data_IF_062538213524
#
_entry.id   IF_062538213524
#
_cell.length_a   1.000
_cell.length_b   1.000
_cell.length_c   1.000
_cell.angle_alpha   90.00
_cell.angle_beta   90.00
_cell.angle_gamma   90.00
#
_symmetry.space_group_name_H-M   'P 1'
#
loop_
_entity.id
_entity.type
_entity.pdbx_description
1 polymer ?
#
# COMPACT_ATOMS: atom_id res chain seq x y z
N UNK A 1 5.45 3.43 -21.38
CA UNK A 1 5.34 2.86 -19.63
C UNK A 1 5.97 4.42 -19.31
N UNK A 2 5.05 4.68 -18.61
CA UNK A 2 5.13 5.96 -17.11
C UNK A 2 6.80 5.82 -16.69
N UNK A 3 7.51 6.80 -16.23
CA UNK A 3 8.65 7.05 -15.89
C UNK A 3 8.41 6.31 -14.31
N UNK A 4 9.37 5.67 -13.57
CA UNK A 4 9.90 5.78 -12.03
C UNK A 4 10.11 7.52 -11.75
N UNK A 5 9.11 7.28 -10.79
CA UNK A 5 9.80 8.70 -9.48
C UNK A 5 10.67 9.18 -9.47
N UNK A 6 11.76 9.79 -9.53
CA UNK A 6 12.38 10.76 -9.28
C UNK A 6 13.94 10.12 -9.67
N UNK A 7 13.36 9.25 -10.85
CA UNK A 7 14.69 9.02 -11.91
C UNK A 7 14.35 8.26 -12.88
N UNK A 8 15.24 7.86 -13.74
CA UNK A 8 15.23 7.35 -15.59
C UNK A 8 14.89 6.12 -15.31
N UNK A 9 15.27 4.61 -14.27
CA UNK A 9 14.78 3.82 -14.08
C UNK A 9 14.92 3.60 -13.05
N UNK A 10 14.10 2.27 -13.02
CA UNK A 10 13.61 1.74 -11.56
C UNK A 10 14.59 1.21 -11.10
N UNK A 11 14.96 1.71 -9.91
CA UNK A 11 16.17 0.93 -8.92
C UNK A 11 15.37 0.21 -7.54
N UNK A 12 15.56 -1.12 -7.62
CA UNK A 12 15.14 -2.07 -6.62
C UNK A 12 15.94 -1.98 -6.54
N UNK A 13 16.07 -2.30 -4.73
CA UNK A 13 17.18 -2.63 -3.53
C UNK A 13 17.35 -4.43 -3.47
N UNK A 14 16.22 -5.16 -4.62
CA UNK A 14 16.70 -6.28 -3.72
C UNK A 14 17.51 -7.14 -4.98
N UNK A 15 18.60 -7.69 -3.77
CA UNK A 15 19.86 -8.24 -5.02
C UNK A 15 19.23 -9.29 -5.99
N UNK A 16 19.10 -9.61 -7.01
CA UNK A 16 18.49 -10.02 -8.17
C UNK A 16 19.55 -11.63 -8.65
N UNK A 17 20.80 -11.25 -8.85
CA UNK A 17 21.27 -12.22 -8.66
C UNK A 17 21.97 -12.53 -7.36
N UNK A 18 21.33 -14.01 -7.69
CA UNK A 18 21.49 -15.23 -6.52
C UNK A 18 22.92 -16.01 -6.00
N UNK A 19 23.72 -15.28 -7.40
CA UNK A 19 25.42 -15.74 -6.57
C UNK A 19 25.94 -14.12 -5.59
N UNK A 20 25.48 -13.10 -6.11
CA UNK A 20 25.56 -12.24 -5.28
C UNK A 20 24.78 -12.50 -3.78
N UNK A 21 23.56 -12.83 -4.06
CA UNK A 21 22.67 -13.05 -2.37
C UNK A 21 23.50 -13.88 -1.90
N UNK A 22 23.51 -15.02 -2.22
CA UNK A 22 23.78 -16.03 -1.57
C UNK A 22 25.40 -15.22 -0.62
N UNK A 23 26.74 -14.68 -1.48
CA UNK A 23 27.51 -14.20 -0.68
C UNK A 23 27.14 -13.37 -0.08
N UNK A 24 26.53 -12.29 0.13
CA UNK A 24 25.97 -11.28 0.97
C UNK A 24 25.22 -11.99 2.17
N UNK A 25 24.40 -13.55 2.02
CA UNK A 25 23.73 -13.79 3.29
C UNK A 25 25.17 -14.58 3.90
N UNK A 26 25.85 -15.45 3.53
CA UNK A 26 26.91 -15.95 3.97
C UNK A 26 27.95 -14.65 4.86
N UNK A 27 28.42 -13.49 4.27
CA UNK A 27 28.36 -12.18 4.94
C UNK A 27 27.96 -12.03 6.29
N UNK A 28 26.39 -11.74 5.90
CA UNK A 28 25.85 -11.22 7.22
C UNK A 28 25.77 -11.62 8.34
N UNK A 29 26.08 -13.35 8.49
CA UNK A 29 26.53 -13.79 9.57
C UNK A 29 27.58 -14.00 10.37
N UNK A 30 28.66 -13.16 9.65
CA UNK A 30 29.99 -12.04 10.63
C UNK A 30 29.32 -10.84 11.33
N UNK A 31 28.08 -10.09 10.44
CA UNK A 31 27.95 -8.81 11.04
C UNK A 31 27.70 -8.60 12.47
N UNK A 32 27.96 -7.54 12.81
CA UNK A 32 26.51 -7.27 13.63
C UNK A 32 24.92 -7.32 13.28
N UNK A 33 24.55 -7.81 14.08
CA UNK A 33 22.96 -7.85 13.61
C UNK A 33 22.08 -7.30 14.22
N UNK A 34 20.73 -6.59 13.84
CA UNK A 34 20.16 -5.25 14.14
C UNK A 34 18.61 -6.59 14.09
N UNK A 35 17.73 -6.76 14.92
CA UNK A 35 16.51 -6.79 14.70
C UNK A 35 16.16 -5.89 14.74
N UNK A 36 15.36 -6.04 13.42
CA UNK A 36 14.49 -4.26 13.05
C UNK A 36 12.94 -4.71 13.84
N UNK A 37 12.28 -3.48 13.97
CA UNK A 37 10.82 -3.55 14.01
C UNK A 37 9.96 -3.66 12.48
N UNK A 38 8.70 -3.68 12.78
CA UNK A 38 8.04 -4.63 11.40
C UNK A 38 7.65 -3.10 10.54
N UNK A 39 7.50 -2.26 10.89
CA UNK A 39 7.53 -0.70 9.99
C UNK A 39 9.01 -0.79 8.97
N UNK A 40 9.59 -1.13 9.72
CA UNK A 40 11.46 -0.84 8.92
C UNK A 40 11.30 -2.13 8.03
N UNK A 41 10.92 -3.16 8.68
CA UNK A 41 10.79 -4.33 7.59
C UNK A 41 10.01 -4.42 6.40
N UNK A 42 8.75 -3.75 6.57
CA UNK A 42 7.64 -3.30 5.77
C UNK A 42 8.33 -2.35 4.52
N UNK A 43 9.03 -1.37 4.91
CA UNK A 43 10.00 -0.29 4.80
C UNK A 43 11.16 -0.98 3.55
N UNK A 44 11.77 -2.15 3.98
CA UNK A 44 13.05 -3.16 3.39
C UNK A 44 12.42 -3.70 2.02
N UNK A 45 10.45 -4.20 2.33
CA UNK A 45 10.15 -4.66 1.48
C UNK A 45 9.69 -3.51 -0.16
N UNK A 46 9.75 -2.56 0.30
CA UNK A 46 9.12 -1.68 -0.84
C UNK A 46 10.72 -1.27 -1.06
N UNK A 47 11.30 -0.88 -0.15
CA UNK A 47 12.15 -0.92 -1.06
C UNK A 47 13.21 -1.39 -1.83
N UNK A 48 12.93 -3.42 -1.23
CA UNK A 48 13.52 -3.80 -2.65
C UNK A 48 12.50 -4.10 -3.65
N UNK A 49 11.18 -4.01 -3.04
CA UNK A 49 10.35 -4.80 -4.56
C UNK A 49 10.39 -3.17 -5.50
N UNK A 50 11.17 -2.35 -5.09
CA UNK A 50 11.60 -1.15 -5.91
C UNK A 50 9.85 -0.21 -5.58
N UNK A 51 9.21 0.10 -5.01
CA UNK A 51 8.17 0.56 -4.58
C UNK A 51 8.40 1.66 -4.07
N UNK A 52 9.54 1.69 -3.50
CA UNK A 52 9.98 3.14 -2.91
C UNK A 52 11.38 3.74 -3.60
N UNK A 53 11.84 3.67 -4.92
CA UNK A 53 12.39 4.53 -5.99
C UNK A 53 12.08 5.36 -5.56
N UNK A 54 13.15 6.39 -5.93
CA UNK A 54 14.60 6.05 -6.23
C UNK A 54 15.52 5.95 -5.09
N UNK A 55 14.71 5.72 -3.77
CA UNK A 55 15.26 5.74 -2.38
C UNK A 55 16.73 4.80 -2.27
N UNK A 56 17.96 4.86 -1.50
CA UNK A 56 18.51 4.00 -1.53
C UNK A 56 18.79 3.36 0.12
N UNK A 57 18.22 3.58 0.92
CA UNK A 57 17.86 3.11 1.98
C UNK A 57 16.94 3.76 3.10
N UNK A 58 17.37 3.62 4.52
CA UNK A 58 16.73 4.44 5.43
C UNK A 58 16.78 5.86 5.36
N UNK A 59 16.26 7.25 5.64
CA UNK A 59 16.47 8.38 5.56
C UNK A 59 17.29 8.59 7.27
N UNK A 60 18.47 9.84 6.97
CA UNK A 60 18.90 10.38 8.41
C UNK A 60 17.58 11.16 8.91
N UNK A 61 17.77 11.47 10.12
CA UNK A 61 17.03 12.51 10.62
C UNK A 61 16.89 13.83 10.15
N UNK A 62 18.01 14.48 9.42
CA UNK A 62 17.75 15.25 8.25
C UNK A 62 17.03 15.21 7.65
N UNK A 63 16.71 14.52 6.52
CA UNK A 63 15.97 14.03 5.52
C UNK A 63 14.74 13.76 6.01
N UNK A 64 14.51 13.19 6.79
CA UNK A 64 12.84 12.23 8.28
C UNK A 64 12.55 14.04 8.68
N UNK A 65 12.96 14.75 8.59
CA UNK A 65 12.17 16.24 9.16
C UNK A 65 11.82 17.25 8.35
N UNK A 66 12.85 17.52 6.62
CA UNK A 66 12.83 17.47 5.71
C UNK A 66 11.42 17.34 5.05
N UNK A 67 11.14 15.83 5.14
CA UNK A 67 9.85 15.34 4.65
C UNK A 67 9.03 15.52 5.02
N UNK A 68 8.53 15.94 6.65
CA UNK A 68 7.83 16.08 7.29
C UNK A 68 7.12 17.44 7.10
N UNK A 69 8.30 18.63 7.16
CA UNK A 69 7.78 19.94 6.88
C UNK A 69 7.55 19.94 5.32
N UNK A 70 8.39 19.65 4.57
CA UNK A 70 8.36 20.41 3.28
C UNK A 70 8.04 19.32 1.88
N UNK A 71 8.24 18.23 2.53
CA UNK A 71 7.60 17.23 1.56
C UNK A 71 8.51 17.17 0.46
N UNK A 72 9.71 17.26 1.01
CA UNK A 72 11.14 17.04 0.67
C UNK A 72 12.04 16.32 1.00
N UNK A 73 13.13 15.27 0.48
CA UNK A 73 14.71 15.07 0.65
C UNK A 73 15.41 16.49 0.99
N UNK A 74 16.16 16.43 1.41
CA UNK A 74 17.43 17.41 1.25
C UNK A 74 18.44 17.13 0.04
N UNK A 75 17.95 16.60 -0.71
CA UNK A 75 18.21 16.28 -2.16
C UNK A 75 17.31 17.30 -3.06
N UNK A 76 15.76 17.14 -2.27
CA UNK A 76 14.90 18.12 -3.26
C UNK A 76 14.04 16.91 -3.87
N UNK A 77 13.93 15.99 -3.22
CA UNK A 77 12.97 14.70 -3.99
C UNK A 77 11.76 14.98 -3.34
N UNK A 78 10.57 14.94 -4.01
CA UNK A 78 9.41 15.03 -3.52
C UNK A 78 9.45 13.92 -2.79
N UNK A 79 8.81 13.78 -1.76
CA UNK A 79 8.73 12.34 -0.83
C UNK A 79 7.56 12.42 0.12
N UNK A 80 6.52 12.06 0.63
CA UNK A 80 5.30 12.28 1.86
C UNK A 80 5.46 11.48 3.01
N UNK A 81 6.30 10.77 3.39
CA UNK A 81 6.38 10.11 4.33
C UNK A 81 8.13 9.50 4.92
N UNK A 82 8.42 9.57 5.85
CA UNK A 82 9.76 9.50 6.26
C UNK A 82 10.21 7.96 6.07
N UNK A 83 11.07 7.58 5.38
CA UNK A 83 11.06 6.33 5.78
C UNK A 83 12.90 5.67 6.30
N UNK A 84 12.08 5.54 8.05
CA UNK A 84 13.30 5.35 9.18
C UNK A 84 13.19 4.13 9.17
N UNK A 85 14.26 3.41 10.19
CA UNK A 85 14.42 2.75 10.54
C UNK A 85 14.67 2.81 12.53
N UNK A 86 13.66 2.85 13.18
CA UNK A 86 14.14 3.31 14.68
C UNK A 86 14.00 2.15 15.75
N UNK A 87 14.81 2.11 16.80
CA UNK A 87 14.81 1.13 17.50
C UNK A 87 14.98 2.11 19.18
N UNK A 88 14.04 1.34 20.24
CA UNK A 88 14.00 1.84 21.57
C UNK A 88 15.78 1.86 22.45
N UNK A 89 16.91 1.03 21.66
CA UNK A 89 17.65 0.64 22.75
C UNK A 89 18.86 0.97 21.67
N UNK A 90 20.06 2.32 22.06
CA UNK A 90 20.78 2.67 21.09
C UNK A 90 21.92 1.40 20.52
N UNK A 91 22.49 1.07 19.25
CA UNK A 91 23.13 -0.22 18.92
C UNK A 91 24.42 -0.39 19.47
N UNK A 92 25.13 -1.31 19.38
CA UNK A 92 26.01 -1.63 20.26
C UNK A 92 27.55 -1.12 18.78
N UNK A 93 26.90 -0.89 17.27
CA UNK A 93 27.70 -0.63 16.47
C UNK A 93 27.47 1.25 16.15
N UNK A 94 28.39 1.90 15.39
CA UNK A 94 29.06 2.76 14.95
C UNK A 94 28.67 3.19 13.42
N UNK A 95 28.28 4.47 12.97
CA UNK A 95 28.27 5.07 11.80
C UNK A 95 29.72 4.56 10.88
N UNK A 96 29.50 4.05 9.43
CA UNK A 96 30.64 3.85 9.00
C UNK A 96 30.73 2.17 8.80
N UNK A 97 30.08 1.04 9.41
CA UNK A 97 29.60 -0.36 9.87
C UNK A 97 28.55 -0.38 9.18
N UNK A 98 28.81 -2.00 8.32
CA UNK A 98 28.02 -3.06 8.00
C UNK A 98 26.96 -3.89 9.00
N UNK A 99 25.81 -3.98 8.93
CA UNK A 99 25.07 -4.49 9.92
C UNK A 99 23.55 -5.60 9.35
N UNK A 100 23.90 -6.69 9.48
CA UNK A 100 22.74 -7.59 9.11
C UNK A 100 21.34 -7.61 10.16
N UNK A 101 20.37 -6.94 8.44
CA UNK A 101 18.97 -6.88 9.52
C UNK A 101 18.16 -7.91 9.74
N UNK A 102 17.89 -7.73 10.81
CA UNK A 102 16.82 -9.72 11.05
C UNK A 102 15.52 -9.17 10.90
N UNK A 103 14.79 -9.99 10.24
CA UNK A 103 13.41 -9.53 9.93
C UNK A 103 12.25 -10.00 11.15
N UNK A 104 11.47 -9.66 11.98
CA UNK A 104 11.29 -9.67 12.84
C UNK A 104 9.60 -9.83 12.86
N UNK A 105 9.19 -10.38 11.26
CA UNK A 105 8.06 -10.85 10.80
C UNK A 105 7.80 -12.42 10.65
N UNK A 106 9.75 -12.93 10.63
CA UNK A 106 9.66 -14.48 10.24
C UNK A 106 10.23 -15.32 11.48
N UNK A 107 9.62 -16.04 11.89
CA UNK A 107 10.25 -17.19 12.99
C UNK A 107 11.30 -17.73 12.47
N UNK A 108 12.34 -17.04 13.70
CA UNK A 108 13.68 -17.50 13.91
C UNK A 108 14.58 -16.33 13.46
N UNK A 109 13.90 -15.36 13.09
CA UNK A 109 14.34 -13.75 12.54
C UNK A 109 15.29 -13.70 11.49
N UNK A 110 15.30 -14.54 10.85
CA UNK A 110 16.22 -15.00 9.18
C UNK A 110 16.77 -13.05 8.64
N UNK A 111 18.26 -13.47 7.92
CA UNK A 111 18.63 -12.28 7.57
C UNK A 111 17.69 -11.42 6.16
N UNK A 112 17.46 -10.76 5.99
CA UNK A 112 16.46 -9.52 5.51
C UNK A 112 17.17 -8.80 4.20
N UNK A 113 18.65 -8.32 5.11
CA UNK A 113 18.85 -7.62 4.70
C UNK A 113 20.44 -6.63 4.90
N UNK A 114 21.26 -6.05 4.74
CA UNK A 114 22.37 -5.61 4.98
C UNK A 114 22.47 -4.10 5.05
N UNK A 115 22.46 -3.91 5.99
CA UNK A 115 22.73 -2.20 6.09
C UNK A 115 23.86 -1.21 6.63
N UNK A 116 24.48 -0.47 5.05
CA UNK A 116 25.87 0.13 5.46
C UNK A 116 25.36 1.38 5.88
N UNK A 117 25.66 1.49 7.48
CA UNK A 117 25.02 2.36 8.59
C UNK A 117 26.11 3.89 8.39
N UNK A 118 24.86 5.15 7.81
CA UNK A 118 25.73 6.32 7.54
C UNK A 118 25.89 6.83 8.54
N UNK A 119 24.81 6.58 9.65
CA UNK A 119 24.28 7.45 10.71
C UNK A 119 23.68 6.81 11.93
N UNK A 120 23.43 7.21 13.39
CA UNK A 120 22.42 6.58 14.47
C UNK A 120 22.36 7.81 15.50
N UNK A 121 21.47 8.65 15.13
CA UNK A 121 20.60 10.19 15.61
C UNK A 121 19.48 9.77 16.88
N UNK A 122 19.49 10.64 17.85
CA UNK A 122 19.02 10.67 18.66
C UNK A 122 17.97 11.17 18.41
N UNK A 123 16.47 10.85 18.26
CA UNK A 123 15.27 11.98 18.12
C UNK A 123 14.66 12.24 19.18
N UNK A 124 14.36 13.39 19.27
CA UNK A 124 14.57 14.18 20.69
C UNK A 124 12.50 14.39 20.42
N UNK A 125 11.96 14.14 22.01
CA UNK A 125 10.32 13.84 22.02
C UNK A 125 9.57 15.26 21.07
N UNK A 126 10.57 16.38 21.05
CA UNK A 126 9.78 17.27 19.78
C UNK A 126 9.68 17.17 18.92
N UNK A 127 10.92 16.47 18.37
CA UNK A 127 11.07 16.21 16.61
C UNK A 127 10.12 14.92 16.18
N UNK A 128 9.83 13.71 17.40
CA UNK A 128 8.96 12.95 17.23
C UNK A 128 7.65 13.04 16.95
N UNK A 129 6.96 14.62 17.73
CA UNK A 129 6.16 14.51 18.21
C UNK A 129 5.59 16.09 16.35
N UNK A 130 6.67 16.51 16.38
CA UNK A 130 6.53 17.21 15.15
C UNK A 130 6.59 15.89 13.32
N UNK A 131 7.16 15.16 13.41
CA UNK A 131 6.73 14.23 12.82
C UNK A 131 5.61 13.71 12.84
N UNK A 132 5.33 13.03 13.75
CA UNK A 132 3.82 12.49 14.31
C UNK A 132 2.85 13.67 13.87
N UNK A 133 2.71 14.65 14.21
CA UNK A 133 1.88 15.53 13.68
C UNK A 133 1.50 15.85 12.22
N UNK A 134 3.01 16.09 11.97
CA UNK A 134 3.32 16.23 10.38
C UNK A 134 2.74 14.74 9.61
N UNK A 135 2.98 14.05 9.95
CA UNK A 135 2.33 12.51 9.22
C UNK A 135 0.99 12.16 8.98
N UNK A 136 0.69 12.30 9.93
CA UNK A 136 -0.70 11.92 10.92
C UNK A 136 -2.13 12.80 10.51
N UNK A 137 -1.81 14.19 10.97
CA UNK A 137 -2.15 15.20 10.90
C UNK A 137 -2.97 15.31 12.41
N UNK A 138 -2.21 14.66 13.61
CA UNK A 138 -2.74 14.45 14.51
C UNK A 138 -1.73 13.58 15.41
N UNK A 139 -1.38 13.71 17.03
CA UNK A 139 -0.71 13.46 17.93
C UNK A 139 -1.64 12.60 19.12
N UNK A 140 -2.73 12.30 18.55
CA UNK A 140 -3.68 11.51 19.68
C UNK A 140 -3.23 10.08 19.51
N UNK A 141 -2.71 9.55 20.51
CA UNK A 141 -2.44 7.80 20.59
C UNK A 141 -3.52 6.91 20.51
N UNK A 142 -5.06 7.36 20.34
CA UNK A 142 -5.77 6.79 19.61
C UNK A 142 -5.89 5.99 18.11
N UNK A 143 -5.17 6.82 17.45
CA UNK A 143 -4.72 6.52 15.84
C UNK A 143 -4.21 5.26 16.00
N UNK A 144 -4.55 4.59 15.13
CA UNK A 144 -3.66 3.69 15.30
C UNK A 144 -1.56 3.88 14.02
N UNK A 145 -1.96 4.44 13.61
CA UNK A 145 -0.76 4.93 13.18
C UNK A 145 0.10 5.68 13.73
N UNK A 146 -0.06 6.86 14.57
CA UNK A 146 0.43 7.32 15.73
C UNK A 146 0.93 6.21 16.91
N UNK A 147 -0.29 5.64 17.23
CA UNK A 147 0.49 4.42 18.50
C UNK A 147 1.42 3.41 18.07
N UNK A 148 1.80 3.21 16.50
CA UNK A 148 2.62 2.48 16.24
C UNK A 148 3.57 3.13 15.62
N UNK A 149 3.92 4.32 15.29
CA UNK A 149 5.22 5.23 15.22
C UNK A 149 6.06 5.79 16.22
N UNK A 150 4.95 6.03 17.48
CA UNK A 150 5.81 6.35 18.51
C UNK A 150 6.20 5.61 19.38
N UNK A 151 5.73 4.52 19.35
CA UNK A 151 6.13 2.80 20.27
C UNK A 151 7.28 2.31 19.55
N UNK A 152 7.80 3.04 18.73
CA UNK A 152 9.34 2.80 17.67
C UNK A 152 10.45 2.53 18.31
N UNK A 153 10.42 3.52 19.25
CA UNK A 153 11.78 3.78 19.90
C UNK A 153 12.22 5.77 19.76
N UNK A 154 13.37 5.95 19.77
CA UNK A 154 13.88 7.12 19.47
C UNK A 154 15.24 7.27 19.07
N UNK A 155 15.85 6.52 18.89
CA UNK A 155 17.48 5.99 17.88
C UNK A 155 17.09 5.68 16.45
N UNK A 156 17.32 7.08 15.84
CA UNK A 156 17.10 6.51 14.02
C UNK A 156 18.53 6.03 13.60
N UNK A 157 17.99 4.84 12.96
CA UNK A 157 19.67 4.41 12.22
C UNK A 157 19.21 4.84 10.57
N UNK A 158 20.15 5.44 10.08
CA UNK A 158 20.36 5.74 8.59
C UNK A 158 21.05 4.65 7.79
N UNK A 159 20.95 5.15 6.24
CA UNK A 159 21.92 4.33 5.71
C UNK A 159 21.32 3.47 4.58
N UNK A 160 22.06 3.02 3.46
CA UNK A 160 21.97 2.54 1.90
C UNK A 160 21.84 1.13 2.70
N UNK A 161 20.73 0.42 1.87
CA UNK A 161 20.65 -1.60 1.79
C UNK A 161 20.83 -1.86 0.97
N UNK A 162 20.96 -3.04 1.02
CA UNK A 162 21.16 -4.44 -0.11
C UNK A 162 20.18 -5.84 0.29
N UNK A 163 18.53 -5.15 -0.10
CA UNK A 163 17.91 -6.28 0.46
C UNK A 163 18.16 -7.66 -0.27
N UNK A 164 17.95 -8.69 0.95
CA UNK A 164 17.77 -9.93 0.49
C UNK A 164 17.05 -10.82 0.75
N UNK A 165 15.42 -10.92 1.50
CA UNK A 165 14.25 -11.38 1.47
C UNK A 165 13.47 -10.05 1.39
N UNK A 166 11.77 -10.59 0.64
CA UNK A 166 11.36 -9.62 0.86
C UNK A 166 10.12 -9.93 1.76
N UNK A 167 10.44 -10.84 3.31
CA UNK A 167 9.83 -10.80 4.01
C UNK A 167 8.79 -11.84 4.15
N UNK A 168 8.15 -12.64 5.08
CA UNK A 168 6.74 -13.19 4.85
C UNK A 168 5.32 -13.03 3.73
N UNK A 169 5.77 -11.87 2.96
CA UNK A 169 4.28 -11.62 1.96
C UNK A 169 5.01 -12.56 0.53
N UNK A 170 6.26 -12.49 0.13
CA UNK A 170 6.71 -13.30 -0.71
C UNK A 170 6.54 -15.10 -0.79
N UNK A 171 6.55 -15.46 0.72
CA UNK A 171 6.55 -16.96 1.24
C UNK A 171 5.14 -17.29 1.41
N UNK A 172 4.19 -16.60 1.61
CA UNK A 172 2.70 -16.39 1.76
C UNK A 172 1.80 -16.44 1.04
N UNK A 173 2.16 -14.96 0.27
CA UNK A 173 0.97 -14.83 -0.95
C UNK A 173 1.63 -15.13 -2.47
N UNK A 174 2.68 -16.07 -2.64
CA UNK A 174 3.15 -16.50 -3.69
C UNK A 174 1.92 -15.97 -5.36
N UNK A 175 1.21 -16.13 -5.35
CA UNK A 175 0.48 -16.14 -6.56
C UNK A 175 0.41 -14.38 -6.64
N UNK A 176 0.35 -13.64 -5.54
CA UNK A 176 -0.16 -12.47 -5.54
C UNK A 176 0.83 -11.64 -5.35
N UNK A 177 1.51 -11.69 -4.30
CA UNK A 177 2.66 -10.80 -4.57
C UNK A 177 3.73 -10.67 -5.36
N UNK A 178 3.49 -9.07 -5.67
CA UNK A 178 4.49 -8.77 -7.17
C UNK A 178 5.41 -8.01 -6.59
N UNK A 179 6.48 -7.84 -7.25
CA UNK A 179 7.33 -6.28 -7.17
C UNK A 179 6.79 -5.31 -7.87
N UNK A 180 7.48 -4.24 -7.76
CA UNK A 180 7.28 -3.00 -9.08
C UNK A 180 8.04 -3.42 -10.07
N UNK A 181 8.73 -3.69 -10.00
CA UNK A 181 9.73 -4.70 -11.48
C UNK A 181 8.80 -5.46 -11.93
N UNK A 182 8.56 -6.82 -11.51
CA UNK A 182 7.51 -7.41 -11.89
C UNK A 182 6.04 -7.09 -12.70
N UNK A 183 5.60 -6.27 -11.86
CA UNK A 183 4.11 -5.46 -12.71
C UNK A 183 4.71 -4.60 -13.82
N UNK A 184 6.06 -4.05 -13.98
CA UNK A 184 6.17 -3.11 -15.53
C UNK A 184 6.52 -4.09 -16.30
N UNK A 185 7.56 -5.59 -16.58
CA UNK A 185 7.21 -6.24 -17.25
C UNK A 185 6.01 -6.81 -17.60
N UNK A 186 5.03 -7.31 -16.25
CA UNK A 186 3.57 -7.56 -16.73
C UNK A 186 2.95 -6.77 -17.56
N UNK A 187 2.79 -5.16 -16.77
CA UNK A 187 2.16 -4.29 -17.60
C UNK A 187 2.72 -4.60 -19.03
N UNK A 188 4.34 -4.13 -19.76
CA UNK A 188 5.09 -4.32 -20.75
C UNK A 188 4.34 -5.30 -21.56
N UNK A 189 4.18 -6.74 -21.02
CA UNK A 189 3.77 -7.83 -22.08
C UNK A 189 2.33 -7.89 -22.32
N UNK A 190 1.87 -7.54 -21.92
CA UNK A 190 0.10 -6.83 -21.85
C UNK A 190 -0.10 -5.81 -23.31
N UNK A 191 1.07 -5.34 -23.22
CA UNK A 191 0.91 -4.19 -24.25
C UNK A 191 0.31 -2.63 -24.06
N UNK A 192 0.21 -2.95 -22.35
CA UNK A 192 -0.58 -1.56 -22.18
C UNK A 192 0.00 -0.37 -21.87
N UNK A 193 -0.44 0.91 -21.82
CA UNK A 193 0.15 1.83 -22.11
C UNK A 193 -0.60 2.96 -21.28
N UNK A 194 -1.74 2.74 -20.55
CA UNK A 194 -2.61 3.76 -19.85
C UNK A 194 -3.39 2.68 -19.17
N UNK A 195 -2.89 3.03 -17.23
CA UNK A 195 -3.35 1.40 -16.57
C UNK A 195 -3.04 2.75 -15.45
N UNK A 196 -4.65 2.03 -15.00
CA UNK A 196 -5.56 2.53 -13.54
C UNK A 196 -4.91 1.47 -12.44
N UNK A 197 -4.87 2.25 -11.47
CA UNK A 197 -4.29 1.33 -9.83
C UNK A 197 -5.48 1.44 -8.91
N UNK A 198 -5.63 0.33 -8.79
CA UNK A 198 -6.72 0.37 -7.77
C UNK A 198 -6.68 -0.75 -6.16
N UNK A 199 -6.30 0.45 -5.57
CA UNK A 199 -5.93 -0.47 -3.83
C UNK A 199 -7.49 -1.11 -3.13
N UNK A 200 -6.81 -2.04 -2.37
CA UNK A 200 -8.08 -2.86 -1.74
C UNK A 200 -7.84 -3.41 -0.48
N UNK A 201 -8.39 -3.73 0.16
CA UNK A 201 -8.00 -4.73 1.33
C UNK A 201 -9.21 -5.64 1.75
N UNK A 202 -9.99 -5.49 1.16
CA UNK A 202 -11.71 -6.01 1.08
C UNK A 202 -11.52 -7.05 -0.20
N UNK A 203 -12.56 -8.15 -0.41
CA UNK A 203 -13.24 -8.42 -1.70
C UNK A 203 -14.10 -7.19 -2.62
N UNK A 204 -13.71 -7.25 -3.63
CA UNK A 204 -14.64 -6.40 -4.71
C UNK A 204 -15.88 -6.67 -4.59
N UNK A 205 -17.06 -5.99 -4.55
CA UNK A 205 -18.42 -6.17 -4.57
C UNK A 205 -18.57 -5.32 -5.92
N UNK A 206 -19.96 -5.07 -6.45
CA UNK A 206 -20.12 -4.42 -7.94
C UNK A 206 -20.05 -3.00 -7.59
N UNK A 207 -19.76 -2.42 -6.37
CA UNK A 207 -19.73 -1.12 -6.15
C UNK A 207 -18.26 -0.40 -7.02
N UNK A 208 -17.40 -1.17 -6.53
CA UNK A 208 -15.58 -1.56 -6.67
C UNK A 208 -15.24 -2.04 -8.12
N UNK A 209 -16.26 -3.27 -8.79
CA UNK A 209 -16.16 -3.62 -10.03
C UNK A 209 -16.36 -2.51 -10.89
N UNK A 210 -17.48 -1.87 -10.73
CA UNK A 210 -17.95 -0.61 -11.62
C UNK A 210 -17.72 0.42 -11.30
N UNK A 211 -17.13 0.70 -10.68
CA UNK A 211 -15.77 2.16 -10.37
C UNK A 211 -14.47 2.12 -11.07
N UNK A 212 -14.13 0.35 -10.93
CA UNK A 212 -12.98 0.37 -11.67
C UNK A 212 -13.26 0.21 -13.46
N UNK A 213 -14.47 -0.13 -13.82
CA UNK A 213 -14.75 -0.01 -15.10
C UNK A 213 -15.36 1.74 -15.52
N UNK A 214 -15.75 2.44 -14.53
CA UNK A 214 -16.15 3.57 -14.62
C UNK A 214 -14.62 4.29 -15.11
N UNK A 215 -13.61 3.92 -14.37
CA UNK A 215 -12.10 4.81 -14.69
C UNK A 215 -11.74 4.28 -15.68
N UNK A 216 -11.63 2.79 -15.90
CA UNK A 216 -11.31 2.54 -17.61
C UNK A 216 -11.50 3.13 -18.74
N UNK A 217 -13.12 3.08 -18.62
CA UNK A 217 -13.42 3.86 -19.45
C UNK A 217 -13.29 5.56 -20.34
N UNK A 218 -13.84 6.10 -18.46
CA UNK A 218 -13.49 7.32 -19.23
C UNK A 218 -11.82 7.62 -19.38
N UNK A 219 -11.16 7.58 -18.33
CA UNK A 219 -9.55 7.84 -19.02
C UNK A 219 -9.18 6.87 -20.29
N UNK A 220 -9.83 5.71 -20.83
CA UNK A 220 -9.42 5.31 -22.02
C UNK A 220 -8.01 4.75 -21.86
N UNK A 221 -8.14 4.04 -20.57
CA UNK A 221 -7.26 2.77 -20.30
C UNK A 221 -7.08 1.45 -20.69
N UNK A 222 -6.08 0.76 -20.98
CA UNK A 222 -6.06 -0.20 -21.60
C UNK A 222 -5.87 -1.17 -20.41
N UNK A 223 -5.85 -1.15 -19.18
CA UNK A 223 -5.86 -2.22 -18.34
C UNK A 223 -5.87 -1.65 -16.63
N UNK A 224 -6.34 -2.50 -15.81
CA UNK A 224 -6.70 -1.89 -14.24
C UNK A 224 -5.83 -2.91 -13.40
N UNK A 225 -4.67 -2.42 -12.41
CA UNK A 225 -4.06 -3.38 -11.13
C UNK A 225 -5.28 -3.17 -10.64
N UNK A 226 -5.38 -4.09 -9.83
CA UNK A 226 -6.18 -4.35 -8.86
C UNK A 226 -4.93 -4.58 -7.30
N UNK A 227 -4.46 -3.69 -6.79
CA UNK A 227 -2.72 -3.91 -5.86
C UNK A 227 -3.38 -4.07 -4.81
N UNK A 228 -3.40 -5.31 -4.40
CA UNK A 228 -3.74 -5.11 -2.50
C UNK A 228 -2.84 -5.27 -1.80
N UNK A 229 -2.97 -4.61 -0.64
CA UNK A 229 -2.20 -4.47 0.67
C UNK A 229 -2.36 -5.75 1.04
N UNK A 230 -1.46 -6.34 1.14
CA UNK A 230 -0.84 -7.71 1.78
C UNK A 230 -0.84 -7.81 3.14
N UNK A 231 -0.84 -8.24 4.13
CA UNK A 231 -0.45 -7.93 5.92
C UNK A 231 -1.38 -9.29 5.98
N UNK A 232 -0.57 -9.24 7.81
CA UNK A 232 -1.44 -10.42 9.31
C UNK A 232 -2.91 -9.73 9.00
N UNK A 233 -3.41 -11.06 9.29
CA UNK A 233 -5.46 -10.95 9.36
C UNK A 233 -5.34 -10.18 10.70
N UNK A 234 -6.53 -9.25 10.81
CA UNK A 234 -7.24 -9.00 11.90
C UNK A 234 -8.10 -10.04 12.58
N UNK A 235 -8.74 -9.88 13.93
CA UNK A 235 -9.98 -10.67 14.28
C UNK A 235 -10.78 -9.65 12.93
N UNK A 236 -11.49 -11.06 12.79
CA UNK A 236 -12.52 -10.60 12.12
C UNK A 236 -12.55 -10.95 10.15
N UNK A 237 -11.33 -10.78 10.13
CA UNK A 237 -10.84 -10.22 8.46
C UNK A 237 -10.91 -11.38 7.62
N UNK A 238 -11.52 -11.66 6.81
CA UNK A 238 -11.58 -12.29 5.59
C UNK A 238 -9.99 -12.80 5.50
N UNK A 239 -9.67 -14.19 5.11
CA UNK A 239 -8.32 -15.02 4.74
C UNK A 239 -7.81 -14.23 3.63
N UNK A 240 -6.69 -14.01 3.01
CA UNK A 240 -6.30 -13.63 2.12
C UNK A 240 -6.44 -14.47 0.95
N UNK A 241 -6.44 -15.50 1.05
CA UNK A 241 -6.55 -16.34 -0.26
C UNK A 241 -8.49 -16.35 -0.63
N UNK A 242 -9.13 -16.37 0.57
CA UNK A 242 -10.83 -16.14 0.21
C UNK A 242 -10.99 -14.54 -0.73
N UNK A 243 -10.22 -13.45 -0.25
CA UNK A 243 -9.82 -12.25 -0.67
C UNK A 243 -9.60 -12.13 -2.30
N UNK A 244 -8.75 -13.01 -2.48
CA UNK A 244 -8.06 -13.52 -4.11
C UNK A 244 -8.85 -13.95 -4.93
N UNK A 245 -9.38 -15.22 -4.48
CA UNK A 245 -10.91 -16.30 -4.81
C UNK A 245 -11.79 -14.89 -5.64
N UNK A 246 -12.24 -14.02 -4.55
CA UNK A 246 -13.61 -13.06 -4.66
C UNK A 246 -12.89 -12.02 -5.84
N UNK A 247 -12.13 -11.92 -5.88
CA UNK A 247 -11.17 -10.88 -7.11
C UNK A 247 -11.23 -11.56 -8.15
N UNK A 248 -10.71 -12.77 -8.38
CA UNK A 248 -10.18 -13.45 -9.82
C UNK A 248 -11.61 -13.88 -10.22
N UNK A 249 -12.68 -14.44 -9.20
CA UNK A 249 -13.60 -14.97 -9.71
C UNK A 249 -14.71 -13.46 -10.77
N UNK A 250 -14.38 -12.83 -10.05
CA UNK A 250 -15.00 -11.06 -10.21
C UNK A 250 -14.50 -10.77 -11.96
N UNK A 251 -13.07 -10.88 -11.43
CA UNK A 251 -12.03 -10.36 -12.91
C UNK A 251 -12.56 -11.50 -14.04
N UNK A 252 -13.04 -12.83 -13.88
CA UNK A 252 -13.03 -13.95 -14.66
C UNK A 252 -13.93 -13.67 -15.37
N UNK A 253 -15.18 -13.48 -14.92
CA UNK A 253 -16.46 -13.52 -15.11
C UNK A 253 -17.20 -12.19 -15.84
N UNK A 254 -16.28 -11.15 -15.32
CA UNK A 254 -16.89 -9.59 -15.29
C UNK A 254 -16.28 -8.63 -16.26
N UNK A 255 -14.79 -8.93 -16.05
CA UNK A 255 -13.60 -7.80 -17.08
C UNK A 255 -13.79 -8.58 -18.25
N UNK A 256 -13.22 -7.92 -19.52
CA UNK A 256 -13.29 -8.13 -20.92
C UNK A 256 -11.34 -9.12 -20.88
N UNK A 257 -11.09 -9.71 -21.36
CA UNK A 257 -9.94 -10.66 -21.58
C UNK A 257 -8.60 -9.94 -21.45
N UNK A 258 -7.17 -9.36 -20.87
CA UNK A 258 -6.29 -8.79 -21.10
C UNK A 258 -6.69 -7.64 -20.54
N UNK A 259 -7.63 -6.93 -19.71
CA UNK A 259 -8.26 -6.06 -18.94
C UNK A 259 -7.95 -6.00 -17.74
N UNK A 260 -7.66 -6.74 -16.66
CA UNK A 260 -7.29 -6.69 -15.23
C UNK A 260 -5.79 -7.53 -15.01
N UNK A 261 -5.03 -7.08 -14.01
CA UNK A 261 -4.24 -7.44 -12.92
C UNK A 261 -4.63 -7.12 -12.08
N UNK A 262 -4.38 -8.93 -10.98
CA UNK A 262 -4.92 -8.73 -9.42
C UNK A 262 -3.34 -9.02 -8.77
N UNK A 263 -2.89 -8.20 -8.43
CA UNK A 263 -1.74 -8.22 -7.53
C UNK A 263 -1.89 -8.12 -5.71
N UNK A 264 -0.45 -7.32 -5.67
CA UNK A 264 -0.66 -7.11 -3.76
C UNK A 264 1.11 -6.87 -3.82
N UNK A 265 0.88 -5.66 -2.89
CA UNK A 265 2.18 -5.49 -2.33
C UNK A 265 2.54 -5.70 -0.50
N UNK A 266 3.33 -6.11 -0.30
CA UNK A 266 4.00 -6.13 1.45
C UNK A 266 4.08 -4.59 1.82
N UNK A 267 3.07 -4.06 3.00
CA UNK A 267 3.45 -2.81 3.47
C UNK A 267 2.39 -2.85 4.78
N UNK A 268 2.59 -2.31 6.15
CA UNK A 268 2.23 -2.00 7.01
C UNK A 268 1.16 -0.37 6.65
N UNK A 269 0.08 -0.86 6.78
CA UNK A 269 -0.83 0.36 6.96
C UNK A 269 -1.08 1.37 7.30
N UNK A 270 -0.12 2.77 7.33
CA UNK A 270 -0.33 4.32 8.08
C UNK A 270 -1.66 4.50 8.85
N UNK A 271 -2.19 3.89 8.37
CA UNK A 271 -3.60 5.15 8.16
C UNK A 271 -3.46 6.61 8.26
N UNK A 272 -2.36 7.23 7.07
CA UNK A 272 -2.24 8.51 7.45
C UNK A 272 -2.71 9.09 6.44
N UNK A 273 -3.93 8.66 5.68
CA UNK A 273 -5.10 9.25 5.24
C UNK A 273 -3.99 10.33 4.03
N UNK A 274 -4.90 11.89 3.86
CA UNK A 274 -3.92 12.24 2.79
C UNK A 274 -2.46 12.31 2.44
N UNK A 275 -1.26 12.14 3.49
CA UNK A 275 0.02 12.02 3.39
C UNK A 275 -0.01 10.08 2.56
N UNK A 276 -0.31 9.50 3.26
CA UNK A 276 -0.19 7.85 2.76
C UNK A 276 -0.73 7.88 1.11
N UNK A 277 -2.62 8.67 0.93
CA UNK A 277 -2.65 8.73 -0.34
C UNK A 277 -1.48 9.36 -1.21
N UNK A 278 -0.72 10.23 -1.10
CA UNK A 278 0.38 10.85 -1.90
C UNK A 278 1.90 9.62 -2.02
N UNK A 279 2.09 9.07 -1.16
CA UNK A 279 2.84 7.80 -0.73
C UNK A 279 1.98 6.60 -1.77
N UNK A 280 0.92 6.35 -1.77
CA UNK A 280 0.30 5.49 -2.61
C UNK A 280 0.38 5.91 -4.26
N UNK A 281 0.36 7.43 -4.58
CA UNK A 281 0.87 7.48 -6.06
C UNK A 281 2.37 7.62 -6.32
N UNK A 282 3.23 7.87 -5.44
CA UNK A 282 4.71 7.96 -5.50
C UNK A 282 4.85 5.96 -6.45
N UNK A 283 4.37 5.36 -5.42
CA UNK A 283 4.78 3.85 -5.62
C UNK A 283 3.72 3.53 -7.17
N UNK A 284 2.30 3.26 -7.04
CA UNK A 284 1.82 2.89 -8.02
C UNK A 284 2.67 3.54 -9.37
N UNK A 285 3.17 5.13 -9.08
CA UNK A 285 3.82 5.39 -10.63
C UNK A 285 4.88 4.36 -10.48
N UNK A 286 5.80 4.31 -9.68
CA UNK A 286 7.06 3.22 -9.88
C UNK A 286 6.68 1.58 -9.87
N UNK A 287 5.13 1.35 -10.11
CA UNK A 287 5.03 -0.08 -10.54
C UNK A 287 3.89 0.37 -12.09
N UNK A 288 4.20 1.66 -12.28
CA UNK A 288 4.07 1.71 -13.97
C UNK A 288 2.62 1.96 -14.07
N UNK A 289 1.74 2.24 -13.20
CA UNK A 289 0.44 3.33 -13.31
C UNK A 289 0.44 4.44 -13.74
N UNK A 290 -0.42 4.14 -15.07
CA UNK A 290 -0.19 5.94 -15.08
C UNK A 290 -1.56 6.62 -14.48
N UNK A 291 -2.63 6.27 -13.97
CA UNK A 291 -3.58 6.98 -13.01
C UNK A 291 -3.22 6.10 -11.43
N UNK A 292 -4.35 6.87 -10.18
CA UNK A 292 -4.39 6.04 -9.54
C UNK A 292 -6.12 6.57 -8.83
N UNK A 293 -6.91 5.41 -8.66
CA UNK A 293 -8.35 5.75 -8.04
C UNK A 293 -7.90 6.38 -6.52
N UNK A 294 -8.47 7.47 -6.28
CA UNK A 294 -8.05 8.17 -4.56
C UNK A 294 -9.07 8.19 -4.62
N UNK A 295 -10.61 7.29 -3.61
CA UNK A 295 -12.31 7.51 -3.47
C UNK A 295 -12.00 8.70 -1.99
N UNK A 296 -13.32 8.58 -1.41
CA UNK A 296 -13.43 9.27 -0.15
C UNK A 296 -12.46 8.17 1.08
N UNK A 297 -12.33 9.36 1.68
CA UNK A 297 -11.87 8.52 2.95
C UNK A 297 -10.60 7.64 2.48
N UNK A 298 -10.02 8.11 1.69
CA UNK A 298 -8.96 7.11 1.31
C UNK A 298 -7.28 6.75 2.03
N UNK A 299 -7.30 6.01 2.44
CA UNK A 299 -6.14 6.02 3.70
C UNK A 299 -6.98 6.39 4.84
N UNK A 300 -7.92 6.84 5.03
CA UNK A 300 -7.83 7.35 6.71
C UNK A 300 -8.69 5.89 7.77
N UNK A 301 -9.06 6.41 8.48
CA UNK A 301 -9.19 5.66 9.34
C UNK A 301 -10.13 7.01 10.48
N UNK A 302 -11.00 6.01 11.29
CA UNK A 302 -12.01 6.83 12.46
C UNK A 302 -12.23 8.10 11.69
N UNK A 303 -12.36 9.24 12.59
CA UNK A 303 -12.72 10.56 12.30
C UNK A 303 -11.79 11.61 11.62
N UNK A 304 -10.24 11.11 11.80
CA UNK A 304 -9.38 11.99 12.01
C UNK A 304 -9.00 12.59 10.61
N UNK A 305 -9.76 12.52 9.35
CA UNK A 305 -9.21 13.25 8.00
C UNK A 305 -10.87 13.56 7.29
N UNK A 306 -11.09 14.61 6.63
CA UNK A 306 -12.16 15.08 5.92
C UNK A 306 -12.32 14.22 4.76
N UNK A 307 -13.69 13.80 4.00
CA UNK A 307 -13.89 13.02 3.07
C UNK A 307 -13.15 13.02 1.92
N UNK A 308 -12.82 14.34 1.43
CA UNK A 308 -11.60 13.96 0.20
C UNK A 308 -10.59 14.81 0.64
N UNK A 309 -9.85 14.85 2.06
CA UNK A 309 -8.43 15.86 1.85
C UNK A 309 -8.24 14.89 1.32
N UNK A 310 -8.23 13.41 0.93
CA UNK A 310 -7.11 12.84 0.21
C UNK A 310 -7.16 12.69 -1.39
N UNK A 311 -7.86 13.53 -1.74
CA UNK A 311 -7.60 13.94 -2.80
C UNK A 311 -7.33 15.78 -3.30
N UNK A 312 -7.77 16.34 -2.45
CA UNK A 312 -7.31 17.87 -2.24
C UNK A 312 -6.10 18.56 -2.16
N UNK A 313 -4.97 17.11 -1.28
CA UNK A 313 -3.81 16.97 -0.96
C UNK A 313 -3.14 17.30 -2.36
N UNK A 314 -3.32 16.78 -3.47
CA UNK A 314 -3.07 16.42 -4.85
C UNK A 314 -2.59 18.34 -5.05
N UNK A 315 -3.79 19.19 -4.94
CA UNK A 315 -4.00 20.14 -5.83
C UNK A 315 -3.35 21.72 -4.76
N UNK A 316 -2.90 21.27 -3.44
CA UNK A 316 -3.11 22.08 -2.29
C UNK A 316 -1.18 21.50 -1.97
N UNK A 317 -0.59 20.57 -2.14
CA UNK A 317 0.47 20.17 -0.98
C UNK A 317 1.34 19.13 -2.28
N UNK A 318 0.99 18.86 -3.17
CA UNK A 318 2.17 18.18 -4.03
C UNK A 318 2.40 19.39 -5.03
N UNK A 319 3.79 19.70 -5.72
CA UNK A 319 4.24 20.47 -6.42
C UNK A 319 3.82 19.83 -7.73
N UNK A 320 3.35 20.99 -8.69
CA UNK A 320 3.31 20.64 -9.80
C UNK A 320 4.37 19.90 -10.24
N UNK A 321 3.89 19.12 -11.59
CA UNK A 321 4.97 17.60 -11.90
C UNK A 321 5.85 16.99 -10.91
N UNK A 322 5.65 16.99 -9.85
CA UNK A 322 6.19 16.18 -8.46
C UNK A 322 5.76 14.68 -9.00
N UNK A 323 4.92 14.43 -9.60
CA UNK A 323 4.19 13.12 -9.83
C UNK A 323 4.05 13.40 -11.43
N UNK A 324 4.20 12.12 -11.75
CA UNK A 324 3.46 12.24 -13.89
C UNK A 324 2.39 10.69 -13.30
N UNK A 325 2.09 10.72 -12.70
CA UNK A 325 0.79 9.85 -12.02
C UNK A 325 0.11 10.89 -12.20
N UNK A 326 -1.48 10.39 -12.34
CA UNK A 326 -2.74 11.37 -12.41
C UNK A 326 -3.45 10.73 -11.70
N UNK A 327 -4.44 11.44 -10.41
CA UNK A 327 -5.39 11.05 -9.98
C UNK A 327 -7.00 11.22 -10.49
N UNK A 328 -7.47 9.86 -10.32
CA UNK A 328 -8.69 9.97 -10.67
C UNK A 328 -9.63 9.94 -9.30
N UNK A 329 -9.97 10.99 -8.87
CA UNK A 329 -11.26 11.35 -7.93
C UNK A 329 -12.34 10.55 -8.47
N UNK A 330 -12.67 9.52 -7.28
CA UNK A 330 -13.61 9.02 -6.92
C UNK A 330 -14.44 9.32 -6.21
N UNK A 331 -15.44 8.98 -5.72
CA UNK A 331 -17.00 9.20 -5.01
C UNK A 331 -17.20 7.40 -4.33
N UNK A 332 -18.19 7.95 -3.62
CA UNK A 332 -18.76 6.41 -2.89
C UNK A 332 -19.55 5.80 -4.29
N UNK A 333 -19.32 4.79 -5.09
CA UNK A 333 -20.17 4.31 -5.65
C UNK A 333 -21.41 3.62 -4.81
N UNK A 334 -22.58 3.75 -5.66
CA UNK A 334 -23.94 3.13 -5.13
C UNK A 334 -24.64 2.39 -6.31
N UNK A 335 -25.41 1.19 -6.13
CA UNK A 335 -26.22 1.29 -7.00
C UNK A 335 -27.57 2.16 -7.16
N UNK A 336 -27.79 2.69 -8.20
CA UNK A 336 -29.15 3.41 -8.43
C UNK A 336 -30.25 2.74 -8.75
N UNK A 337 -31.22 2.21 -8.02
CA UNK A 337 -32.67 2.03 -8.60
C UNK A 337 -33.03 2.78 -9.57
N UNK A 338 -32.81 4.43 -9.74
CA UNK A 338 -33.50 5.07 -10.48
C UNK A 338 -33.07 4.76 -12.23
N UNK A 339 -31.69 4.95 -12.08
CA UNK A 339 -30.61 4.52 -13.31
C UNK A 339 -30.64 3.09 -13.65
N UNK A 340 -30.78 2.44 -12.67
CA UNK A 340 -30.74 0.81 -12.90
C UNK A 340 -29.24 0.54 -13.35
N UNK A 341 -28.19 1.44 -12.39
CA UNK A 341 -26.53 1.16 -12.46
C UNK A 341 -26.21 1.38 -11.30
N UNK A 342 -24.31 1.19 -11.10
CA UNK A 342 -23.53 1.46 -10.53
C UNK A 342 -23.33 3.08 -10.93
N UNK A 343 -23.49 4.18 -10.28
CA UNK A 343 -22.83 5.68 -10.44
C UNK A 343 -22.24 5.90 -8.62
N UNK A 344 -20.97 6.90 -9.46
CA UNK A 344 -20.85 8.14 -8.28
C UNK A 344 -21.84 8.68 -7.51
N UNK A 345 -21.75 8.96 -6.45
CA UNK A 345 -23.16 9.45 -5.73
C UNK A 345 -23.26 11.30 -5.64
N UNK A 346 -21.95 11.45 -5.64
CA UNK A 346 -21.78 12.90 -6.70
C UNK A 346 -22.43 13.19 -8.08
N UNK A 347 -22.67 12.44 -8.36
CA UNK A 347 -23.10 12.80 -10.07
C UNK A 347 -24.06 12.49 -10.18
N UNK A 348 -25.05 12.44 -8.94
CA UNK A 348 -26.57 12.05 -8.89
C UNK A 348 -27.29 13.24 -7.75
N UNK A 349 -27.77 14.63 -8.46
CA UNK A 349 -28.24 15.52 -7.70
C UNK A 349 -30.28 15.29 -7.49
N UNK A 350 -30.66 14.16 -7.86
CA UNK A 350 -31.96 14.14 -7.71
C UNK A 350 -32.12 13.03 -7.08
N UNK A 351 -31.30 12.22 -6.58
CA UNK A 351 -31.14 11.01 -5.54
C UNK A 351 -31.68 11.31 -4.06
N UNK A 352 -32.24 10.02 -3.28
CA UNK A 352 -32.78 10.20 -2.31
C UNK A 352 -31.97 8.86 -1.66
N UNK A 353 -31.36 9.24 0.01
CA UNK A 353 -31.21 7.86 0.31
C UNK A 353 -31.96 5.99 0.04
N UNK A 354 -32.99 6.48 -0.08
CA UNK A 354 -33.96 5.30 -0.84
C UNK A 354 -33.83 5.09 -2.19
N UNK A 355 -33.01 5.91 -2.63
CA UNK A 355 -32.86 5.19 -4.41
C UNK A 355 -31.71 4.42 -4.65
N UNK A 356 -30.79 4.37 -3.57
CA UNK A 356 -29.66 3.61 -3.29
C UNK A 356 -29.99 2.22 -3.04
N UNK A 357 -29.41 0.79 -3.33
CA UNK A 357 -29.27 -0.02 -3.04
C UNK A 357 -28.15 0.11 -1.79
N UNK A 358 -28.05 0.08 -0.47
CA UNK A 358 -26.91 0.08 0.50
C UNK A 358 -27.01 -1.44 1.36
N UNK A 359 -25.77 -2.07 1.49
CA UNK A 359 -26.12 -2.92 2.51
C UNK A 359 -24.64 -2.85 3.55
N UNK A 360 -24.83 -2.47 4.84
CA UNK A 360 -23.96 -2.60 5.38
C UNK A 360 -23.18 -3.75 5.87
N UNK A 361 -21.74 -3.50 6.00
CA UNK A 361 -20.66 -4.79 6.33
C UNK A 361 -21.18 -5.24 7.45
N UNK A 362 -21.88 -5.22 8.84
CA UNK A 362 -22.57 -6.13 9.48
C UNK A 362 -23.45 -6.87 8.81
N UNK A 363 -24.61 -6.29 7.96
CA UNK A 363 -25.72 -7.08 7.13
C UNK A 363 -25.47 -8.37 6.39
N UNK A 364 -24.44 -7.44 5.66
CA UNK A 364 -23.60 -8.29 4.95
C UNK A 364 -23.23 -9.59 5.53
N UNK A 365 -22.52 -9.08 6.30
CA UNK A 365 -21.48 -10.23 7.56
C UNK A 365 -23.03 -11.57 7.53
N UNK A 366 -24.19 -10.95 8.41
CA UNK A 366 -25.12 -12.03 8.64
C UNK A 366 -25.88 -12.41 8.18
N UNK A 367 -26.18 -12.28 6.16
CA UNK A 367 -26.50 -12.46 4.72
C UNK A 367 -25.44 -13.89 4.95
N UNK A 368 -24.29 -13.79 4.50
CA UNK A 368 -23.13 -14.67 4.14
C UNK A 368 -23.16 -15.74 4.79
N UNK A 369 -23.59 -15.32 6.47
CA UNK A 369 -23.19 -16.54 7.28
C UNK A 369 -24.48 -17.48 7.20
N UNK A 370 -26.04 -16.94 7.14
CA UNK A 370 -26.77 -17.50 7.02
C UNK A 370 -26.87 -18.29 5.99
N UNK A 371 -26.37 -18.23 4.41
CA UNK A 371 -25.81 -18.59 3.35
C UNK A 371 -27.24 -17.66 2.40
N UNK A 372 -27.22 -16.52 2.73
CA UNK A 372 -28.37 -15.76 2.00
C UNK A 372 -27.54 -15.00 1.02
N UNK A 373 -27.56 -14.99 -0.21
CA UNK A 373 -26.36 -14.21 -0.69
C UNK A 373 -27.50 -12.78 -0.86
N UNK A 374 -26.04 -11.85 -1.33
CA UNK A 374 -27.03 -10.39 -1.20
C UNK A 374 -27.26 -10.20 -2.77
N UNK A 375 -28.29 -8.91 -2.99
CA UNK A 375 -28.95 -8.58 -3.99
C UNK A 375 -27.73 -8.14 -5.15
N UNK A 376 -28.11 -8.61 -6.21
CA UNK A 376 -27.21 -8.63 -7.61
C UNK A 376 -26.48 -7.35 -7.84
N UNK A 377 -27.62 -6.40 -7.62
CA UNK A 377 -26.99 -5.04 -7.35
C UNK A 377 -26.09 -4.92 -6.23
N UNK A 378 -26.12 -5.62 -5.34
CA UNK A 378 -24.67 -5.06 -4.27
C UNK A 378 -23.43 -6.29 -5.05
N UNK A 379 -23.77 -7.73 -4.38
CA UNK A 379 -22.53 -8.99 -5.05
C UNK A 379 -23.37 -9.34 -6.03
N UNK A 380 -22.02 -9.61 -6.93
CA UNK A 380 -22.07 -10.82 -8.13
C UNK A 380 -22.61 -12.05 -7.57
N UNK A 381 -23.47 -12.86 -7.88
CA UNK A 381 -23.60 -14.20 -7.18
C UNK A 381 -22.30 -15.39 -7.30
N UNK A 382 -21.98 -15.02 -8.33
CA UNK A 382 -20.30 -15.98 -8.51
C UNK A 382 -19.48 -15.49 -7.27
N UNK A 383 -19.19 -14.23 -6.72
CA UNK A 383 -18.51 -13.74 -5.93
C UNK A 383 -19.10 -13.74 -4.44
N UNK A 384 -20.46 -13.77 -4.83
CA UNK A 384 -20.78 -14.22 -3.13
C UNK A 384 -21.16 -15.93 -2.89
N UNK A 385 -21.07 -16.23 -3.81
CA UNK A 385 -21.10 -17.94 -3.37
C UNK A 385 -19.87 -18.54 -3.10
N UNK A 386 -18.36 -17.49 -3.45
CA UNK A 386 -17.26 -18.08 -2.76
C UNK A 386 -17.06 -17.44 -1.08
N UNK A 387 -17.87 -16.06 -1.01
CA UNK A 387 -17.67 -15.67 0.22
C UNK A 387 -18.85 -16.69 1.18
N UNK A 388 -20.06 -17.14 0.79
CA UNK A 388 -20.64 -17.63 1.61
C UNK A 388 -20.27 -18.96 2.19
N UNK A 389 -19.74 -19.89 1.31
CA UNK A 389 -18.90 -21.24 1.58
C UNK A 389 -17.55 -20.69 2.20
N UNK A 390 -16.79 -19.38 2.29
CA UNK A 390 -16.32 -19.49 3.92
C UNK A 390 -16.96 -19.10 4.87
N UNK A 391 -17.86 -18.18 4.73
CA UNK A 391 -18.64 -18.29 6.04
C UNK A 391 -19.76 -19.78 6.72
N UNK A 392 -20.03 -20.46 5.67
CA UNK A 392 -20.42 -22.08 5.85
C UNK A 392 -19.38 -22.79 6.94
N UNK A 393 -18.18 -22.43 6.28
CA UNK A 393 -17.16 -23.70 6.54
C UNK A 393 -16.81 -22.70 8.17
N UNK A 394 -16.90 -21.51 9.07
CA UNK A 394 -17.19 -21.49 9.87
C UNK A 394 -17.58 -21.58 10.96
N UNK A 395 -19.05 -22.21 10.75
CA UNK A 395 -20.41 -22.61 11.27
C UNK A 395 -20.40 -24.18 11.65
N UNK A 396 -19.41 -24.55 10.36
CA UNK A 396 -19.29 -25.95 11.39
C UNK A 396 -18.35 -26.61 11.71
#
# INVERSE_FOLDING_TARGET
>A
MIKPHGSKVLNALFVDDDQRRQILITEAQSLPALLINSAAAANMVMLGGGYFNPLMGFMGLGDALSVCRDLHTLDGIFWPVPIINMVSVKPSFSAGQRVALLDPNVAGNPVMGILNVAGIDLVTDDQLDEMTQAIFGTTDSQHPGVATFTAQGNVLISGDVEVLGLSYFQTEFVETFRTAVQIREEISSRGWQKIVAFQTRNPMHRAHEELCRMAMERLQADGVVVHMLLGKLKEGDIPASVRDDCIRTMVNHYFPTNSVMVSGYGFDMLYAGPREAMLHAIFRQNMGATHLIVGRDHAGVGSYYGAFEAQEVFDSLVPDNALEIQIFAADHTAYSKKLNQVVMMNEVTDHTSEDFVLVSGTKLRDMLAQGIAPPEEFSRPEVAKVLMNHYKIKDS
#
